data_IF_898716607761
#
_entry.id   IF_898716607761
#
_cell.length_a   1.000
_cell.length_b   1.000
_cell.length_c   1.000
_cell.angle_alpha   90.00
_cell.angle_beta   90.00
_cell.angle_gamma   90.00
#
_symmetry.space_group_name_H-M   'P 1'
#
loop_
_entity.id
_entity.type
_entity.pdbx_description
1 polymer ?
#
# COMPACT_ATOMS: atom_id res chain seq x y z
N UNK A 1 12.66 -23.46 -15.38
CA UNK A 1 11.39 -23.04 -14.42
C UNK A 1 10.29 -23.29 -15.55
N UNK A 2 9.14 -24.40 -14.36
CA UNK A 2 8.19 -24.79 -15.42
C UNK A 2 6.77 -24.23 -14.89
N UNK A 3 5.92 -24.00 -15.57
CA UNK A 3 4.20 -23.31 -15.13
C UNK A 3 3.55 -24.91 -14.94
N UNK A 4 2.82 -25.33 -14.28
CA UNK A 4 1.99 -26.69 -14.47
C UNK A 4 1.12 -26.83 -13.54
N UNK A 5 -0.38 -26.73 -13.77
CA UNK A 5 -1.66 -26.13 -13.03
C UNK A 5 -2.05 -24.93 -11.96
N UNK A 6 -1.03 -23.93 -12.76
CA UNK A 6 -1.20 -22.96 -12.02
C UNK A 6 0.18 -22.64 -10.47
N UNK A 7 0.90 -23.71 -10.68
CA UNK A 7 2.02 -24.28 -10.04
C UNK A 7 3.56 -23.79 -11.00
N UNK A 8 4.47 -22.36 -9.96
CA UNK A 8 5.73 -22.57 -10.54
C UNK A 8 6.82 -23.66 -9.77
N UNK A 9 7.33 -24.34 -10.71
CA UNK A 9 8.38 -25.05 -9.85
C UNK A 9 9.66 -24.71 -10.33
N UNK A 10 10.74 -24.19 -9.07
CA UNK A 10 11.75 -24.66 -9.00
C UNK A 10 12.30 -25.63 -8.58
N UNK A 11 13.61 -25.84 -9.51
CA UNK A 11 14.44 -26.73 -8.36
C UNK A 11 16.30 -26.50 -8.96
N UNK A 12 17.00 -26.86 -7.80
CA UNK A 12 18.41 -26.62 -8.17
C UNK A 12 19.16 -27.82 -7.19
N UNK A 13 20.38 -28.08 -8.37
CA UNK A 13 20.55 -29.78 -8.45
C UNK A 13 22.06 -29.39 -8.05
N UNK A 14 23.00 -30.30 -7.66
CA UNK A 14 24.50 -30.38 -7.20
C UNK A 14 24.88 -29.65 -6.28
N UNK A 15 24.43 -29.67 -5.27
CA UNK A 15 24.29 -28.68 -3.77
C UNK A 15 25.07 -30.07 -3.32
N UNK A 16 26.50 -29.56 -3.65
CA UNK A 16 27.49 -30.88 -2.48
C UNK A 16 28.32 -29.90 -1.68
N UNK A 17 28.54 -30.53 -0.28
CA UNK A 17 29.71 -30.30 0.40
C UNK A 17 29.85 -28.70 1.38
N UNK A 18 28.91 -27.65 0.88
CA UNK A 18 28.69 -26.58 1.61
C UNK A 18 27.52 -25.90 1.61
N UNK A 19 27.05 -26.13 2.92
CA UNK A 19 25.25 -25.60 3.50
C UNK A 19 24.78 -23.99 2.62
N UNK A 20 24.70 -24.61 1.48
CA UNK A 20 23.92 -23.34 0.67
C UNK A 20 22.85 -23.08 1.08
N UNK A 21 22.78 -21.50 1.49
CA UNK A 21 21.27 -21.17 1.35
C UNK A 21 21.14 -20.46 0.57
N UNK A 22 19.84 -21.66 -0.08
CA UNK A 22 18.41 -20.99 -1.45
C UNK A 22 18.00 -20.17 -0.40
N UNK A 23 17.94 -18.67 -1.04
CA UNK A 23 16.74 -17.82 -0.90
C UNK A 23 16.32 -17.30 -2.39
N UNK A 24 14.99 -18.01 -2.17
CA UNK A 24 13.65 -17.48 -3.21
C UNK A 24 12.75 -16.02 -2.91
N UNK A 25 13.09 -14.96 -3.74
CA UNK A 25 12.64 -13.16 -3.70
C UNK A 25 11.13 -13.70 -4.51
N UNK A 26 10.17 -14.08 -4.31
CA UNK A 26 8.95 -13.65 -5.46
C UNK A 26 8.70 -12.23 -5.42
N UNK A 27 8.94 -11.72 -6.54
CA UNK A 27 8.27 -9.56 -6.61
C UNK A 27 7.79 -10.17 -8.03
N UNK A 28 6.39 -9.93 -7.25
CA UNK A 28 5.60 -9.93 -8.36
C UNK A 28 5.37 -7.89 -8.25
N UNK A 29 5.60 -7.41 -9.28
CA UNK A 29 5.55 -6.34 -9.29
C UNK A 29 3.99 -5.94 -9.31
N UNK A 30 3.68 -5.42 -7.88
CA UNK A 30 2.10 -4.59 -7.41
C UNK A 30 2.15 -3.98 -8.32
N UNK A 31 0.92 -4.10 -9.03
CA UNK A 31 -0.08 -3.19 -10.34
C UNK A 31 0.26 -1.68 -9.51
N UNK A 32 1.51 -1.01 -9.58
CA UNK A 32 1.14 0.72 -9.17
C UNK A 32 -0.26 0.87 -8.88
N UNK A 33 -0.80 1.78 -7.55
CA UNK A 33 -2.03 1.35 -7.56
C UNK A 33 -2.60 2.13 -8.59
N UNK A 34 -3.08 1.72 -9.37
CA UNK A 34 -3.95 2.62 -10.41
C UNK A 34 -5.04 3.55 -9.20
N UNK A 35 -4.81 5.17 -9.02
CA UNK A 35 -5.58 5.48 -8.01
C UNK A 35 -7.06 5.42 -7.43
N UNK A 36 -6.90 4.55 -6.76
CA UNK A 36 -8.58 4.31 -6.40
C UNK A 36 -9.64 5.09 -6.41
N UNK A 37 -10.15 4.93 -7.54
CA UNK A 37 -11.92 5.51 -7.40
C UNK A 37 -12.62 5.15 -5.82
N UNK A 38 -12.13 6.60 -5.45
CA UNK A 38 -14.04 6.71 -4.60
C UNK A 38 -14.58 5.17 -4.36
N UNK A 39 -14.57 4.98 -2.79
CA UNK A 39 -15.39 3.90 -2.71
C UNK A 39 -16.55 3.92 -2.91
N UNK A 40 -17.19 2.82 -4.01
CA UNK A 40 -18.64 2.34 -3.67
C UNK A 40 -19.01 1.92 -3.18
N UNK A 41 -20.02 2.54 -2.13
CA UNK A 41 -20.91 2.19 -1.20
C UNK A 41 -22.23 2.10 -1.84
N UNK A 42 -22.84 0.86 -1.93
CA UNK A 42 -24.16 0.15 -2.47
C UNK A 42 -25.19 1.11 -1.51
N UNK A 43 -26.11 1.15 -2.29
CA UNK A 43 -27.15 2.55 -1.80
C UNK A 43 -27.94 2.20 -0.43
N UNK A 44 -27.75 2.95 0.41
CA UNK A 44 -28.69 3.21 1.76
C UNK A 44 -28.91 4.81 1.62
N UNK A 45 -29.61 5.41 1.56
CA UNK A 45 -29.96 6.86 2.56
C UNK A 45 -28.78 7.64 2.47
N UNK A 46 -28.90 9.24 2.11
CA UNK A 46 -28.36 10.26 2.21
C UNK A 46 -28.29 10.50 3.07
N UNK A 47 -27.20 10.98 4.18
CA UNK A 47 -27.19 12.95 5.10
C UNK A 47 -25.84 13.35 3.94
N UNK A 48 -26.20 14.56 3.97
CA UNK A 48 -25.33 14.97 2.94
C UNK A 48 -23.97 15.09 3.52
N UNK A 49 -22.84 14.43 2.82
CA UNK A 49 -21.48 14.20 3.27
C UNK A 49 -21.07 15.55 3.21
N UNK A 50 -20.55 16.38 4.46
CA UNK A 50 -19.85 17.23 4.60
C UNK A 50 -18.45 17.03 3.75
N UNK A 51 -18.06 17.88 2.67
CA UNK A 51 -17.11 17.57 1.89
C UNK A 51 -15.65 17.50 3.10
N UNK A 52 -14.92 16.60 3.21
CA UNK A 52 -14.26 15.77 4.23
C UNK A 52 -13.08 16.34 3.36
N UNK A 53 -11.71 17.50 3.90
CA UNK A 53 -11.00 17.69 3.22
C UNK A 53 -9.76 17.56 3.60
N UNK A 54 -8.71 16.87 2.95
CA UNK A 54 -7.92 15.89 3.29
C UNK A 54 -6.68 17.26 3.22
N UNK A 55 -5.66 17.51 4.74
CA UNK A 55 -4.50 18.40 4.25
C UNK A 55 -3.30 17.37 4.75
N UNK A 56 -2.02 17.95 4.46
CA UNK A 56 -0.85 17.55 4.69
C UNK A 56 -0.54 18.52 5.77
N UNK A 57 0.19 17.73 6.80
CA UNK A 57 0.96 18.53 7.98
C UNK A 57 2.07 18.04 8.34
N UNK A 58 3.45 18.66 8.36
CA UNK A 58 4.57 18.73 8.31
C UNK A 58 5.57 19.02 9.76
N UNK A 59 5.58 18.51 10.26
CA UNK A 59 6.83 18.63 11.43
C UNK A 59 8.11 18.17 11.05
N UNK A 60 9.39 18.91 10.78
CA UNK A 60 10.52 18.50 10.11
C UNK A 60 10.47 17.78 8.93
N UNK A 61 10.59 16.66 9.27
CA UNK A 61 10.78 15.39 7.65
C UNK A 61 9.47 14.23 8.13
N UNK A 62 9.06 14.90 9.17
CA UNK A 62 7.48 13.86 9.29
C UNK A 62 6.54 14.60 8.37
N UNK A 63 5.69 14.07 7.60
CA UNK A 63 4.44 14.09 7.30
C UNK A 63 3.09 13.51 7.59
N UNK A 64 2.08 13.88 7.98
CA UNK A 64 1.25 12.95 8.42
C UNK A 64 -0.61 13.32 7.33
N UNK A 65 -0.98 12.89 7.31
CA UNK A 65 -2.57 13.18 6.40
C UNK A 65 -3.45 13.29 7.64
N UNK A 66 -4.14 14.57 7.08
CA UNK A 66 -5.68 14.43 8.23
C UNK A 66 -6.85 14.58 7.35
N UNK A 67 -7.76 13.93 7.34
CA UNK A 67 -9.18 13.95 6.89
C UNK A 67 -10.13 14.70 7.67
N UNK A 68 -10.70 15.53 7.58
CA UNK A 68 -11.73 16.17 7.98
C UNK A 68 -12.44 17.03 7.51
N UNK A 69 -13.86 17.26 8.21
CA UNK A 69 -14.76 18.40 7.54
C UNK A 69 -13.94 19.78 7.86
N UNK A 70 -13.61 19.94 9.05
CA UNK A 70 -12.81 21.31 9.13
C UNK A 70 -11.17 21.09 9.29
N UNK A 71 -10.58 20.22 8.68
CA UNK A 71 -9.21 19.66 8.89
C UNK A 71 -8.42 20.94 9.49
N UNK A 72 -7.78 20.53 10.56
CA UNK A 72 -6.95 21.29 11.50
C UNK A 72 -4.91 20.49 11.63
N UNK A 73 -3.87 21.17 11.67
CA UNK A 73 -2.70 20.07 11.79
C UNK A 73 -2.80 20.29 13.50
N UNK A 74 -2.18 19.38 13.77
CA UNK A 74 -1.86 18.56 15.05
C UNK A 74 -0.44 20.01 15.92
N UNK A 75 -1.12 20.06 17.18
CA UNK A 75 0.48 20.35 17.74
C UNK A 75 1.40 20.46 17.48
N UNK A 76 2.32 21.35 16.94
CA UNK A 76 3.69 21.02 16.54
C UNK A 76 3.65 21.00 14.49
N UNK A 77 2.67 20.76 14.39
CA UNK A 77 2.33 20.09 12.87
C UNK A 77 2.36 21.91 11.90
N UNK A 78 2.76 21.99 10.84
CA UNK A 78 2.58 23.10 10.10
C UNK A 78 1.63 22.48 9.06
N UNK A 79 0.89 23.33 8.52
CA UNK A 79 -0.15 22.53 7.14
C UNK A 79 1.05 23.11 5.71
N UNK A 80 1.26 21.93 5.44
CA UNK A 80 1.46 22.36 3.84
C UNK A 80 0.34 22.28 2.56
#
# INVERSE_FOLDING_TARGET
MNEKNGWLYLSANGFTYSAPTVRVKLTQEAEKPVVAPTPIATPAAKPAVAKKTTITCVKGKTSKKVTAVKPVCPTGFKKK
#
